data_IF_844169310778
#
_entry.id   IF_844169310778
#
_cell.length_a   1.000
_cell.length_b   1.000
_cell.length_c   1.000
_cell.angle_alpha   90.00
_cell.angle_beta   90.00
_cell.angle_gamma   90.00
#
_symmetry.space_group_name_H-M   'P 1'
#
loop_
_entity.id
_entity.type
_entity.pdbx_description
1 polymer ?
#
# COMPACT_ATOMS: atom_id res chain seq x y z
N UNK A 1 -63.37 34.02 59.24
CA UNK A 1 -63.17 32.75 59.75
C UNK A 1 -63.86 31.76 58.58
N UNK A 2 -63.77 30.83 57.60
CA UNK A 2 -64.20 29.80 58.02
C UNK A 2 -63.13 29.05 56.33
N UNK A 3 -62.65 28.02 57.21
CA UNK A 3 -61.49 27.50 56.62
C UNK A 3 -62.11 26.52 55.32
N UNK A 4 -61.41 26.30 54.79
CA UNK A 4 -61.22 25.64 53.11
C UNK A 4 -60.24 25.07 52.71
N UNK A 5 -59.57 24.77 53.67
CA UNK A 5 -57.99 24.07 53.25
C UNK A 5 -58.49 22.32 52.70
N UNK A 6 -59.09 21.93 51.69
CA UNK A 6 -59.45 20.45 51.09
C UNK A 6 -58.07 20.35 50.74
N UNK A 7 -57.49 18.98 52.12
CA UNK A 7 -56.28 18.21 52.09
C UNK A 7 -56.97 17.29 50.85
N UNK A 8 -56.02 16.91 49.84
CA UNK A 8 -56.10 15.63 48.93
C UNK A 8 -56.71 14.50 49.57
N UNK A 9 -57.68 14.24 48.92
CA UNK A 9 -57.83 12.75 49.51
C UNK A 9 -56.91 11.76 48.42
N UNK A 10 -55.93 11.35 48.92
CA UNK A 10 -55.34 9.73 48.74
C UNK A 10 -55.97 8.57 48.81
N UNK A 11 -56.18 8.57 47.60
CA UNK A 11 -57.11 6.64 47.63
C UNK A 11 -55.85 5.47 47.42
N UNK A 12 -56.05 4.41 48.18
CA UNK A 12 -55.36 3.40 47.93
C UNK A 12 -54.95 2.76 46.81
N UNK A 13 -55.86 3.53 45.90
CA UNK A 13 -55.84 2.92 44.50
C UNK A 13 -54.81 4.34 43.55
N UNK A 14 -55.31 5.41 44.06
CA UNK A 14 -54.12 6.28 43.92
C UNK A 14 -52.72 6.04 43.51
N UNK A 15 -52.48 5.70 44.59
CA UNK A 15 -51.03 5.15 45.54
C UNK A 15 -50.43 3.77 44.51
N UNK A 16 -51.34 3.15 44.18
CA UNK A 16 -51.15 1.75 43.29
C UNK A 16 -51.20 2.32 41.84
N UNK A 17 -51.57 3.51 41.20
CA UNK A 17 -51.49 3.33 40.12
C UNK A 17 -50.08 4.06 39.98
N UNK A 18 -49.91 5.03 40.72
CA UNK A 18 -48.82 6.14 40.97
C UNK A 18 -47.04 4.99 40.90
N UNK A 19 -47.57 3.89 41.88
CA UNK A 19 -46.57 3.08 42.43
C UNK A 19 -45.97 2.04 41.02
N UNK A 20 -47.37 1.80 39.91
CA UNK A 20 -47.57 0.83 38.95
C UNK A 20 -46.55 1.61 37.59
N UNK A 21 -46.87 3.26 37.79
CA UNK A 21 -46.60 4.10 36.90
C UNK A 21 -44.84 4.56 37.01
N UNK A 22 -44.26 4.40 38.36
CA UNK A 22 -43.07 4.40 38.86
C UNK A 22 -42.16 3.59 38.14
N UNK A 23 -42.76 2.52 38.39
CA UNK A 23 -42.24 1.01 37.90
C UNK A 23 -42.06 1.19 36.50
N UNK A 24 -43.05 1.14 35.99
CA UNK A 24 -43.11 1.26 34.42
C UNK A 24 -41.86 2.51 33.74
N UNK A 25 -41.93 3.48 34.25
CA UNK A 25 -40.79 4.63 34.19
C UNK A 25 -39.21 3.83 34.44
N UNK A 26 -39.32 3.65 35.96
CA UNK A 26 -37.62 3.00 35.88
C UNK A 26 -37.59 1.60 35.10
N UNK A 27 -37.87 0.90 34.71
CA UNK A 27 -37.88 -0.21 34.19
C UNK A 27 -37.94 0.34 32.34
N UNK A 28 -38.18 1.35 31.97
CA UNK A 28 -37.89 2.17 30.60
C UNK A 28 -36.62 2.19 30.96
N UNK A 29 -36.23 3.47 31.83
CA UNK A 29 -34.86 4.19 31.95
C UNK A 29 -33.81 3.44 32.28
N UNK A 30 -34.10 2.10 32.68
CA UNK A 30 -32.86 1.32 32.88
C UNK A 30 -32.69 0.33 31.60
N UNK A 31 -33.87 0.06 30.83
CA UNK A 31 -33.36 -0.26 29.04
C UNK A 31 -32.93 0.83 28.38
N UNK A 32 -33.22 2.04 28.47
CA UNK A 32 -32.44 2.81 28.05
C UNK A 32 -30.80 3.28 28.37
N UNK A 33 -30.81 2.97 29.98
CA UNK A 33 -29.10 2.82 30.28
C UNK A 33 -28.40 1.57 29.86
N UNK A 34 -29.16 0.36 29.71
CA UNK A 34 -28.45 -0.62 29.13
C UNK A 34 -28.11 -0.65 27.75
N UNK A 35 -28.63 -0.12 27.13
CA UNK A 35 -28.66 0.08 25.57
C UNK A 35 -27.50 1.33 25.24
N UNK A 36 -27.36 2.32 26.12
CA UNK A 36 -27.04 3.71 25.99
C UNK A 36 -25.11 2.64 26.16
N UNK A 37 -25.26 1.75 27.53
CA UNK A 37 -23.71 1.06 27.79
C UNK A 37 -23.18 0.12 26.84
N UNK A 38 -24.41 -0.79 26.54
CA UNK A 38 -24.10 -1.38 24.86
C UNK A 38 -23.58 -0.63 23.85
N UNK A 39 -24.39 0.24 23.60
CA UNK A 39 -23.69 1.58 22.58
C UNK A 39 -22.17 2.22 23.14
N UNK A 40 -21.80 2.40 23.73
CA UNK A 40 -20.74 2.88 24.36
C UNK A 40 -19.39 1.94 24.03
N UNK A 41 -19.93 0.46 24.52
CA UNK A 41 -18.86 -0.46 24.29
C UNK A 41 -18.71 -0.80 22.57
N UNK A 42 -19.98 -1.07 22.30
CA UNK A 42 -19.73 -1.14 20.51
C UNK A 42 -18.38 -0.13 19.77
N UNK A 43 -19.17 0.86 20.57
CA UNK A 43 -17.98 2.54 20.31
C UNK A 43 -16.98 2.26 20.65
N UNK A 44 -16.09 1.65 21.64
CA UNK A 44 -15.11 1.47 22.13
C UNK A 44 -14.32 0.13 21.46
N UNK A 45 -14.70 -0.70 20.67
CA UNK A 45 -14.44 -1.70 20.22
C UNK A 45 -14.12 -1.21 18.82
N UNK A 46 -15.01 -0.41 18.32
CA UNK A 46 -15.09 -0.09 16.78
C UNK A 46 -13.02 0.94 17.01
N UNK A 47 -13.49 1.82 17.63
CA UNK A 47 -11.94 2.75 18.13
C UNK A 47 -11.00 1.84 17.98
N UNK A 48 -10.95 0.87 18.93
CA UNK A 48 -9.51 -0.23 19.33
C UNK A 48 -9.14 -0.58 17.95
N UNK A 49 -10.38 -0.68 17.22
CA UNK A 49 -10.57 -1.77 15.49
C UNK A 49 -9.70 -0.64 14.80
N UNK A 50 -10.08 0.55 14.24
CA UNK A 50 -9.68 1.60 13.99
C UNK A 50 -8.45 2.13 14.38
N UNK A 51 -7.68 2.49 15.58
CA UNK A 51 -6.22 2.87 15.96
C UNK A 51 -5.43 0.88 15.69
N UNK A 52 -5.82 0.31 15.75
CA UNK A 52 -5.11 -1.17 15.83
C UNK A 52 -4.32 -0.81 13.69
N UNK A 53 -6.00 -0.58 13.02
CA UNK A 53 -5.41 -0.50 11.20
C UNK A 53 -5.35 1.32 11.36
N UNK A 54 -5.18 2.18 11.65
CA UNK A 54 -3.84 3.59 12.28
C UNK A 54 -2.57 2.93 11.83
N UNK A 55 -2.29 1.99 13.36
CA UNK A 55 -1.27 1.69 13.15
C UNK A 55 -0.51 0.89 12.34
N UNK A 56 -1.20 -0.15 11.57
CA UNK A 56 -0.91 -1.03 10.73
C UNK A 56 -0.08 -0.01 9.18
N UNK A 57 -1.06 0.78 8.83
CA UNK A 57 -1.22 1.76 7.85
C UNK A 57 -0.18 2.89 7.77
N UNK A 58 0.42 3.53 8.97
CA UNK A 58 1.20 3.85 9.44
C UNK A 58 2.86 3.41 9.27
N UNK A 59 2.73 1.53 9.96
CA UNK A 59 4.13 0.76 9.36
C UNK A 59 4.36 0.77 8.18
N UNK A 60 3.36 0.62 7.14
CA UNK A 60 3.29 0.42 6.02
C UNK A 60 3.66 1.55 5.21
N UNK A 61 3.42 3.00 5.81
CA UNK A 61 3.18 4.08 4.91
C UNK A 61 5.07 4.03 5.16
N UNK A 62 5.43 3.99 6.75
CA UNK A 62 7.34 3.86 6.56
C UNK A 62 8.25 3.44 6.01
N UNK A 63 7.66 1.89 5.91
CA UNK A 63 8.15 1.33 5.10
C UNK A 63 8.53 1.46 3.50
N UNK A 64 7.47 2.14 3.04
CA UNK A 64 6.85 2.32 1.27
C UNK A 64 8.16 3.77 1.48
N UNK A 65 8.04 4.21 2.76
CA UNK A 65 9.35 5.89 2.38
C UNK A 65 10.92 5.20 2.68
N UNK A 66 10.87 4.34 3.18
CA UNK A 66 12.43 3.39 2.81
C UNK A 66 12.76 3.05 1.30
N UNK A 67 11.51 2.45 0.92
CA UNK A 67 11.80 1.78 -0.38
C UNK A 67 11.98 2.78 -1.58
N UNK A 68 11.30 4.03 -1.41
CA UNK A 68 10.97 4.57 -2.26
C UNK A 68 12.75 5.60 -2.34
N UNK A 69 13.16 6.03 -0.78
CA UNK A 69 14.53 5.87 -0.66
C UNK A 69 15.54 5.42 -1.43
N UNK A 70 15.34 3.86 -1.64
CA UNK A 70 16.40 3.07 -2.33
C UNK A 70 16.35 3.12 -3.69
N UNK A 71 15.15 3.22 -4.52
CA UNK A 71 14.60 3.28 -5.41
C UNK A 71 14.88 4.66 -5.76
N UNK A 72 15.18 5.81 -5.61
CA UNK A 72 15.56 7.29 -6.14
C UNK A 72 16.83 7.37 -5.86
N UNK A 73 17.62 6.46 -4.75
CA UNK A 73 19.49 6.28 -5.09
C UNK A 73 19.53 5.66 -6.02
N UNK A 74 19.00 4.48 -6.06
CA UNK A 74 19.39 3.38 -7.87
C UNK A 74 19.06 4.27 -8.99
N UNK A 75 18.09 4.91 -9.42
CA UNK A 75 17.76 6.41 -10.56
C UNK A 75 18.55 6.75 -10.27
N UNK A 76 19.24 7.37 -9.48
CA UNK A 76 20.21 8.62 -9.53
C UNK A 76 21.63 8.38 -10.13
N UNK A 77 21.79 6.86 -9.39
CA UNK A 77 23.05 6.19 -9.55
C UNK A 77 23.43 5.54 -10.99
N UNK A 78 21.95 5.29 -11.77
CA UNK A 78 21.91 4.69 -13.34
C UNK A 78 21.63 6.06 -14.33
N UNK A 79 21.46 7.21 -13.57
CA UNK A 79 21.43 8.40 -14.48
C UNK A 79 22.72 8.63 -14.62
N UNK A 80 23.46 8.62 -13.50
CA UNK A 80 24.72 9.56 -13.31
C UNK A 80 26.07 8.43 -13.90
N UNK A 81 25.92 7.30 -13.70
CA UNK A 81 26.43 6.05 -14.24
C UNK A 81 25.45 5.70 -14.86
N UNK A 82 25.43 6.16 -16.43
CA UNK A 82 24.55 5.24 -17.38
C UNK A 82 25.44 4.11 -17.87
N UNK A 83 24.87 2.81 -18.32
CA UNK A 83 25.28 1.85 -18.79
C UNK A 83 26.21 1.81 -19.82
N UNK A 84 27.41 2.35 -20.45
CA UNK A 84 27.79 2.29 -21.51
C UNK A 84 27.98 1.30 -21.95
N UNK A 85 26.95 1.09 -23.21
CA UNK A 85 27.42 -0.11 -23.92
C UNK A 85 28.40 -0.15 -25.44
N UNK A 86 29.27 -0.72 -25.31
CA UNK A 86 30.51 -0.76 -26.34
C UNK A 86 29.48 -0.65 -27.77
N UNK A 87 30.42 -0.20 -28.82
CA UNK A 87 29.41 -0.04 -29.85
C UNK A 87 30.48 -1.24 -30.81
N UNK A 88 30.03 -1.88 -31.88
CA UNK A 88 31.03 -2.40 -32.75
C UNK A 88 30.60 -2.31 -34.20
N UNK A 89 31.56 -2.04 -34.98
CA UNK A 89 31.43 -1.87 -36.51
C UNK A 89 31.41 -2.69 -37.52
N UNK A 90 30.50 -3.57 -38.16
CA UNK A 90 30.31 -3.98 -39.05
C UNK A 90 30.12 -3.35 -40.68
N UNK A 91 30.97 -3.41 -41.08
CA UNK A 91 30.93 -2.66 -42.56
C UNK A 91 30.66 -1.27 -42.34
N UNK A 92 29.16 -1.31 -42.65
CA UNK A 92 28.76 0.55 -42.69
C UNK A 92 27.71 0.84 -41.98
N UNK A 93 27.69 -0.45 -40.42
CA UNK A 93 26.90 -0.57 -39.72
C UNK A 93 27.56 -0.31 -38.38
N UNK A 94 26.85 0.43 -37.06
CA UNK A 94 27.35 0.38 -35.80
C UNK A 94 26.13 -0.50 -35.48
N UNK A 95 26.95 -1.48 -34.48
CA UNK A 95 26.22 -2.22 -33.57
C UNK A 95 26.37 -1.78 -32.26
N UNK A 96 25.35 -1.76 -31.08
CA UNK A 96 25.80 -1.56 -29.35
C UNK A 96 25.12 -2.74 -29.12
N UNK A 97 25.95 -3.53 -28.16
CA UNK A 97 25.93 -4.43 -27.34
C UNK A 97 25.37 -4.64 -26.09
N UNK A 98 24.11 -5.08 -25.80
CA UNK A 98 23.25 -4.74 -24.87
C UNK A 98 23.90 -5.31 -23.67
N UNK A 99 24.37 -7.03 -23.67
CA UNK A 99 25.12 -7.48 -22.75
C UNK A 99 26.47 -7.66 -22.27
N UNK A 100 27.02 -8.02 -20.96
CA UNK A 100 28.44 -8.08 -20.53
C UNK A 100 28.64 -9.67 -20.94
N UNK A 101 27.98 -10.38 -21.15
CA UNK A 101 28.23 -11.71 -21.32
C UNK A 101 27.58 -12.28 -22.04
N UNK A 102 27.78 -13.47 -22.87
CA UNK A 102 26.56 -14.16 -23.94
C UNK A 102 27.05 -15.49 -24.40
N UNK A 103 26.24 -16.50 -24.59
CA UNK A 103 26.86 -17.93 -25.11
C UNK A 103 26.88 -17.82 -26.80
N UNK A 104 27.62 -18.51 -27.49
CA UNK A 104 27.67 -18.79 -28.85
C UNK A 104 28.49 -19.99 -29.04
N UNK A 105 27.73 -21.22 -29.47
CA UNK A 105 28.24 -22.57 -29.96
C UNK A 105 28.64 -23.30 -28.65
N UNK A 106 27.80 -22.90 -27.62
CA UNK A 106 28.03 -23.69 -26.56
C UNK A 106 29.47 -23.06 -25.64
N UNK A 107 29.83 -22.21 -26.44
CA UNK A 107 31.32 -21.31 -25.42
C UNK A 107 30.52 -20.06 -24.68
N UNK A 108 30.98 -19.58 -23.76
CA UNK A 108 30.59 -18.22 -23.14
C UNK A 108 31.58 -17.30 -23.51
N UNK A 109 30.97 -16.25 -24.18
CA UNK A 109 32.06 -14.80 -24.47
C UNK A 109 31.62 -13.82 -23.63
N UNK A 110 32.94 -13.01 -23.46
CA UNK A 110 32.89 -11.64 -22.42
C UNK A 110 32.74 -10.79 -23.95
N UNK A 111 32.44 -9.84 -23.53
CA UNK A 111 32.44 -8.09 -24.49
C UNK A 111 33.43 -8.18 -24.64
N UNK A 112 34.53 -7.93 -23.94
CA UNK A 112 36.08 -7.82 -24.44
C UNK A 112 36.36 -8.88 -25.28
N UNK A 113 36.27 -10.10 -25.42
CA UNK A 113 36.31 -11.07 -26.61
C UNK A 113 35.37 -10.77 -28.05
N UNK A 114 34.59 -10.25 -27.46
CA UNK A 114 33.92 -9.91 -29.14
C UNK A 114 34.51 -8.86 -29.63
N UNK A 115 34.53 -7.56 -28.66
CA UNK A 115 35.64 -6.53 -29.28
C UNK A 115 36.70 -6.67 -30.16
N UNK A 116 37.51 -7.60 -29.30
CA UNK A 116 38.97 -7.98 -29.76
C UNK A 116 38.49 -9.13 -31.57
N UNK A 117 37.60 -9.77 -32.05
CA UNK A 117 37.58 -10.70 -32.90
C UNK A 117 36.31 -10.59 -33.97
N UNK A 118 37.19 -9.17 -34.52
CA UNK A 118 36.01 -8.85 -36.13
C UNK A 118 35.25 -9.88 -36.71
N UNK A 119 35.75 -11.17 -36.78
CA UNK A 119 35.11 -12.52 -37.22
C UNK A 119 34.18 -13.08 -36.50
N UNK A 120 34.08 -13.37 -35.36
CA UNK A 120 32.76 -13.68 -34.73
C UNK A 120 31.83 -12.42 -34.73
N UNK A 121 32.50 -10.82 -34.75
CA UNK A 121 31.32 -9.66 -34.87
C UNK A 121 30.92 -9.87 -36.29
N UNK A 122 31.21 -10.52 -37.08
CA UNK A 122 30.71 -10.25 -38.50
C UNK A 122 29.53 -11.58 -38.20
N UNK A 123 30.17 -12.91 -37.79
CA UNK A 123 28.91 -13.80 -37.81
C UNK A 123 27.83 -13.69 -36.60
N UNK A 124 28.16 -13.14 -35.87
CA UNK A 124 27.00 -12.95 -34.80
C UNK A 124 26.33 -11.74 -35.23
N UNK A 125 26.53 -10.65 -36.27
CA UNK A 125 25.77 -9.82 -36.88
C UNK A 125 24.90 -10.68 -38.11
N UNK A 126 25.49 -11.60 -38.98
CA UNK A 126 24.96 -12.03 -39.75
C UNK A 126 24.04 -13.14 -39.06
N UNK A 127 24.07 -13.77 -37.75
CA UNK A 127 23.61 -14.69 -37.23
C UNK A 127 22.19 -13.28 -36.92
N UNK A 128 21.83 -12.53 -36.79
CA UNK A 128 20.89 -11.57 -36.01
C UNK A 128 20.84 -12.04 -34.37
N UNK A 129 22.29 -11.81 -33.82
CA UNK A 129 22.00 -12.26 -31.99
C UNK A 129 21.13 -10.88 -31.70
N UNK A 130 20.47 -10.95 -30.38
CA UNK A 130 19.21 -10.03 -30.25
C UNK A 130 20.01 -9.35 -29.42
N UNK A 131 21.54 -9.43 -28.92
CA UNK A 131 21.94 -8.66 -27.67
C UNK A 131 22.87 -7.26 -29.05
N UNK A 132 22.98 -7.40 -30.24
CA UNK A 132 23.65 -6.70 -31.36
C UNK A 132 22.46 -5.82 -31.76
N UNK A 133 22.43 -4.45 -31.54
CA UNK A 133 21.17 -3.42 -31.85
C UNK A 133 21.81 -2.67 -32.76
N UNK A 134 21.18 -3.02 -33.75
CA UNK A 134 21.80 -1.65 -35.26
C UNK A 134 21.35 -0.51 -34.39
N UNK A 135 22.20 0.50 -33.86
CA UNK A 135 21.99 2.06 -34.04
C UNK A 135 22.87 3.20 -35.06
N UNK A 136 21.90 4.08 -35.70
CA UNK A 136 22.21 4.63 -36.81
C UNK A 136 21.16 4.26 -37.51
N UNK A 137 19.83 3.46 -37.64
CA UNK A 137 18.58 3.77 -38.14
C UNK A 137 18.11 5.32 -37.68
N UNK A 138 18.20 5.79 -38.04
CA UNK A 138 17.09 7.46 -37.79
C UNK A 138 15.81 6.55 -38.58
N UNK A 139 14.86 6.42 -37.81
CA UNK A 139 13.19 6.15 -38.35
C UNK A 139 12.85 7.40 -38.72
#
# INVERSE_FOLDING_TARGET
MEDTNKAPEVTIESLQAQLDQERAEHQATKAERDAALESKDDAASALDTANRSLVEATQIIAGQKVTIAEQEATIVSLQTNPAQYPIIKVGKKSYEVTTKTFQYKKVEYTVEQLLADTKLQKELVEKGMGFLVEVGKEA
#
